data_IF_996619639240
#
_entry.id   IF_996619639240
#
_cell.length_a   1.000
_cell.length_b   1.000
_cell.length_c   1.000
_cell.angle_alpha   90.00
_cell.angle_beta   90.00
_cell.angle_gamma   90.00
#
_symmetry.space_group_name_H-M   'P 1'
#
loop_
_entity.id
_entity.type
_entity.pdbx_description
1 polymer ?
#
# COMPACT_ATOMS: atom_id res chain seq x y z
N UNK A 1 -10.87 1.42 25.56
CA UNK A 1 -10.05 0.43 24.90
C UNK A 1 -10.13 0.07 23.51
N UNK A 2 -11.60 0.53 22.90
CA UNK A 2 -11.48 0.05 21.04
C UNK A 2 -10.97 0.99 20.54
N UNK A 3 -10.90 2.46 20.99
CA UNK A 3 -9.58 3.21 19.75
C UNK A 3 -7.92 2.40 20.21
N UNK A 4 -7.43 1.82 21.48
CA UNK A 4 -6.51 1.63 21.02
C UNK A 4 -5.95 0.22 20.34
N UNK A 5 -7.20 -0.36 20.32
CA UNK A 5 -6.72 -1.67 19.42
C UNK A 5 -7.20 -1.19 18.15
N UNK A 6 -7.66 -0.38 18.01
CA UNK A 6 -7.48 -0.44 16.35
C UNK A 6 -6.28 0.55 15.96
N UNK A 7 -5.84 1.31 16.74
CA UNK A 7 -4.24 1.72 16.52
C UNK A 7 -3.04 0.72 16.69
N UNK A 8 -3.58 -0.42 17.83
CA UNK A 8 -2.13 -1.22 17.64
C UNK A 8 -2.92 -1.99 16.47
N UNK A 9 -3.93 -2.44 15.58
CA UNK A 9 -4.06 -3.37 14.70
C UNK A 9 -3.54 -2.78 13.50
N UNK A 10 -3.41 -1.43 13.32
CA UNK A 10 -3.02 -0.36 12.41
C UNK A 10 -1.27 -0.63 11.87
N UNK A 11 -0.99 -0.28 13.45
CA UNK A 11 0.42 -0.04 13.37
C UNK A 11 1.22 -1.84 12.91
N UNK A 12 0.54 -3.07 13.30
CA UNK A 12 0.64 -4.24 12.97
C UNK A 12 0.48 -4.81 11.55
N UNK A 13 -0.51 -3.99 10.94
CA UNK A 13 -0.42 -4.11 9.58
C UNK A 13 0.80 -3.27 8.88
N UNK A 14 0.76 -2.53 9.34
CA UNK A 14 1.63 -0.99 9.22
C UNK A 14 3.45 -2.07 8.99
N UNK A 15 3.96 -2.71 9.86
CA UNK A 15 5.01 -3.16 10.39
C UNK A 15 4.82 -4.21 9.59
N UNK A 16 3.77 -5.30 9.26
CA UNK A 16 3.59 -6.15 8.08
C UNK A 16 4.13 -5.82 6.48
N UNK A 17 3.44 -4.57 6.49
CA UNK A 17 3.25 -4.34 4.92
C UNK A 17 5.39 -4.00 4.95
N UNK A 18 5.99 -3.09 5.93
CA UNK A 18 7.34 -3.24 5.78
C UNK A 18 8.10 -3.87 5.93
N UNK A 19 7.70 -5.57 6.62
CA UNK A 19 8.50 -6.66 6.33
C UNK A 19 8.12 -7.04 5.01
N UNK A 20 6.88 -7.35 4.42
CA UNK A 20 7.20 -7.68 3.09
C UNK A 20 7.88 -6.61 2.31
N UNK A 21 8.10 -5.33 1.99
CA UNK A 21 8.55 -4.34 1.35
C UNK A 21 10.37 -4.90 1.38
N UNK A 22 10.49 -5.14 2.83
CA UNK A 22 11.74 -5.46 3.07
C UNK A 22 12.74 -7.10 2.42
N UNK A 23 11.67 -7.85 2.65
CA UNK A 23 11.57 -9.07 2.35
C UNK A 23 11.91 -9.14 0.83
N UNK A 24 11.11 -8.23 -0.41
CA UNK A 24 11.53 -8.69 -1.26
C UNK A 24 13.35 -7.71 -1.89
N UNK A 25 13.74 -7.10 -1.21
CA UNK A 25 15.23 -6.72 -1.01
C UNK A 25 16.40 -7.64 -1.15
N UNK A 26 15.77 -8.35 0.27
CA UNK A 26 16.52 -9.93 -0.24
C UNK A 26 16.26 -11.03 -1.06
N UNK A 27 15.43 -10.60 -1.92
CA UNK A 27 15.07 -11.66 -3.11
C UNK A 27 16.21 -12.63 -3.79
N UNK A 28 17.18 -11.84 -4.05
CA UNK A 28 18.65 -11.99 -4.37
C UNK A 28 18.70 -13.52 -3.75
N UNK A 29 19.12 -13.26 -2.35
CA UNK A 29 19.83 -14.44 -1.43
C UNK A 29 18.86 -15.02 -1.03
N UNK A 30 18.02 -15.49 -1.19
CA UNK A 30 17.27 -16.61 -0.86
C UNK A 30 16.71 -17.56 -1.73
N UNK A 31 15.82 -18.60 -1.36
CA UNK A 31 15.30 -19.79 -1.98
C UNK A 31 13.92 -19.40 -1.88
N UNK A 32 13.55 -19.70 -3.44
CA UNK A 32 11.99 -19.27 -3.74
C UNK A 32 11.07 -19.65 -3.08
N UNK A 33 11.20 -20.95 -1.76
CA UNK A 33 10.35 -21.60 -0.93
C UNK A 33 10.42 -20.68 -0.26
N UNK A 34 11.48 -20.96 0.65
CA UNK A 34 11.92 -20.04 1.59
C UNK A 34 10.90 -18.57 1.72
N UNK A 35 11.61 -17.64 0.76
CA UNK A 35 10.52 -16.48 0.63
C UNK A 35 8.83 -16.19 0.38
N UNK A 36 8.30 -17.82 -0.19
CA UNK A 36 6.81 -17.28 -0.37
C UNK A 36 6.61 -17.80 0.88
N UNK A 37 7.34 -19.17 1.60
CA UNK A 37 6.68 -19.17 2.83
C UNK A 37 6.78 -17.62 4.06
N UNK A 38 7.88 -17.21 4.10
CA UNK A 38 7.87 -15.79 4.83
C UNK A 38 6.72 -14.84 4.65
N UNK A 39 6.51 -14.59 2.81
CA UNK A 39 5.24 -13.53 2.35
C UNK A 39 4.13 -14.49 3.07
N UNK A 40 4.18 -15.73 2.76
CA UNK A 40 2.53 -16.30 3.05
C UNK A 40 2.24 -16.04 4.92
N UNK A 41 3.35 -16.25 5.76
CA UNK A 41 2.68 -15.55 7.31
C UNK A 41 3.02 -14.24 7.12
N UNK A 42 3.45 -13.71 7.01
CA UNK A 42 3.51 -11.93 6.88
C UNK A 42 2.04 -11.99 6.38
N UNK A 43 1.32 -12.17 4.89
CA UNK A 43 -0.16 -12.00 4.30
C UNK A 43 -0.96 -12.39 5.34
N UNK A 44 -0.79 -13.73 6.23
CA UNK A 44 -1.54 -14.29 7.46
C UNK A 44 -1.98 -12.82 8.46
N UNK A 45 -1.01 -12.88 8.97
CA UNK A 45 -0.84 -11.46 9.93
C UNK A 45 -1.85 -9.93 9.79
N UNK A 46 -1.27 -9.53 7.92
CA UNK A 46 -1.82 -8.54 7.86
C UNK A 46 -3.48 -8.69 7.59
N UNK A 47 -3.94 -9.82 6.55
CA UNK A 47 -5.07 -10.12 6.36
C UNK A 47 -6.07 -10.14 7.38
N UNK A 48 -5.40 -11.25 8.65
CA UNK A 48 -6.22 -10.97 9.80
C UNK A 48 -6.75 -9.45 10.66
N UNK A 49 -5.90 -8.79 10.32
CA UNK A 49 -6.22 -7.55 10.85
C UNK A 49 -6.74 -6.13 9.92
N UNK A 50 -7.33 -7.21 8.31
CA UNK A 50 -7.98 -6.55 7.86
C UNK A 50 -9.65 -5.39 8.01
N UNK A 51 -10.31 -6.54 8.35
CA UNK A 51 -11.84 -6.55 9.01
C UNK A 51 -12.09 -5.34 9.62
N UNK A 52 -11.68 -5.12 10.65
CA UNK A 52 -12.29 -4.04 11.53
C UNK A 52 -11.72 -3.07 11.23
N UNK A 53 -10.89 -2.06 10.23
CA UNK A 53 -10.25 -0.91 9.65
C UNK A 53 -11.77 -0.43 8.67
N UNK A 54 -12.06 -1.70 7.69
CA UNK A 54 -12.69 -1.36 6.62
C UNK A 54 -13.77 -0.40 6.80
N UNK A 55 -14.39 -0.85 7.94
CA UNK A 55 -15.94 -0.19 8.44
C UNK A 55 -15.59 1.34 9.09
N UNK A 56 -14.73 1.47 9.65
CA UNK A 56 -14.40 2.78 10.73
C UNK A 56 -14.20 3.77 9.53
N UNK A 57 -12.79 3.13 8.39
CA UNK A 57 -12.52 4.06 7.22
C UNK A 57 -13.52 4.16 6.46
N UNK A 58 -14.51 3.75 5.89
CA UNK A 58 -15.74 3.97 5.01
C UNK A 58 -16.89 4.56 6.00
N UNK A 59 -16.78 4.64 7.12
CA UNK A 59 -17.91 5.33 7.99
C UNK A 59 -17.16 6.95 7.88
N UNK A 60 -16.15 7.16 8.62
CA UNK A 60 -15.56 8.28 8.17
C UNK A 60 -14.97 9.07 6.92
N UNK A 61 -14.89 8.16 5.94
CA UNK A 61 -15.11 8.66 4.36
C UNK A 61 -16.58 9.18 4.31
N UNK A 62 -17.71 8.26 4.31
CA UNK A 62 -18.73 9.02 4.15
C UNK A 62 -19.34 10.07 5.31
N UNK A 63 -18.67 10.69 6.35
CA UNK A 63 -18.63 11.40 7.13
C UNK A 63 -18.20 13.10 6.23
N UNK A 64 -17.05 12.58 5.72
CA UNK A 64 -16.18 13.37 5.16
C UNK A 64 -16.65 14.05 3.80
N UNK A 65 -17.54 13.13 2.91
CA UNK A 65 -18.25 13.19 1.50
C UNK A 65 -19.59 14.14 1.82
N UNK A 66 -20.59 13.59 2.78
CA UNK A 66 -21.53 14.53 3.24
C UNK A 66 -21.21 15.58 3.52
N UNK A 67 -20.54 16.03 4.18
CA UNK A 67 -19.93 17.17 4.69
C UNK A 67 -19.35 18.31 3.18
N UNK A 68 -18.43 17.37 3.10
CA UNK A 68 -18.12 18.45 1.51
C UNK A 68 -19.36 18.86 0.48
N UNK A 69 -20.18 17.67 0.45
CA UNK A 69 -21.27 18.11 -0.78
C UNK A 69 -22.27 18.41 -0.12
N UNK A 70 -22.73 18.82 0.72
CA UNK A 70 -24.10 18.82 1.34
C UNK A 70 -25.22 18.36 1.23
N UNK A 71 -24.57 16.22 1.26
CA UNK A 71 -25.51 15.69 1.16
C UNK A 71 -26.64 15.32 2.59
N UNK A 72 -27.79 15.31 2.77
CA UNK A 72 -28.05 15.54 2.97
C UNK A 72 -28.58 13.96 4.17
N UNK A 73 -28.64 14.49 5.50
CA UNK A 73 -28.27 12.74 6.44
C UNK A 73 -29.25 11.69 6.27
N UNK A 74 -30.57 12.44 5.75
CA UNK A 74 -31.91 11.51 4.81
C UNK A 74 -31.49 10.43 3.99
N UNK A 75 -30.22 10.48 3.35
CA UNK A 75 -29.59 9.82 2.48
C UNK A 75 -28.32 8.91 2.83
N UNK A 76 -27.76 8.90 4.03
CA UNK A 76 -27.28 8.04 4.41
C UNK A 76 -27.34 6.85 4.72
N UNK A 77 -26.77 5.74 3.83
CA UNK A 77 -27.08 4.81 3.58
C UNK A 77 -26.17 3.39 4.60
N UNK A 78 -26.83 2.67 5.03
CA UNK A 78 -26.38 2.08 6.34
C UNK A 78 -25.43 0.93 5.62
N UNK A 79 -24.18 1.20 6.02
CA UNK A 79 -22.92 0.25 5.45
C UNK A 79 -23.37 -1.11 6.71
N UNK A 80 -24.08 -2.21 6.19
CA UNK A 80 -24.28 -3.19 6.82
C UNK A 80 -22.63 -4.02 6.37
N UNK A 81 -21.96 -3.91 7.76
CA UNK A 81 -20.84 -5.00 8.06
C UNK A 81 -20.89 -5.56 9.04
N UNK A 82 -20.59 -7.19 9.08
CA UNK A 82 -20.54 -7.29 9.86
C UNK A 82 -19.01 -7.38 10.60
N UNK A 83 -18.96 -6.97 11.92
CA UNK A 83 -17.68 -6.98 12.26
C UNK A 83 -16.37 -8.25 12.41
N UNK A 84 -15.57 -8.12 11.98
CA UNK A 84 -14.92 -8.99 11.73
C UNK A 84 -14.47 -9.71 13.29
N UNK A 85 -14.79 -10.57 13.43
CA UNK A 85 -14.16 -11.39 14.95
C UNK A 85 -12.57 -10.91 14.81
N UNK A 86 -12.14 -10.18 15.86
CA UNK A 86 -10.60 -10.16 16.16
C UNK A 86 -10.18 -11.64 15.96
N UNK A 87 -8.96 -11.86 15.51
CA UNK A 87 -7.85 -12.83 15.42
C UNK A 87 -7.23 -13.27 16.70
N UNK A 88 -7.69 -14.59 16.96
CA UNK A 88 -7.10 -15.31 18.33
C UNK A 88 -5.42 -14.47 18.21
N UNK A 89 -5.37 -14.09 19.47
CA UNK A 89 -3.82 -13.67 19.55
C UNK A 89 -2.69 -14.77 19.67
N UNK A 90 -2.61 -16.05 20.03
CA UNK A 90 -2.03 -16.61 19.59
C UNK A 90 -2.09 -17.25 18.08
N UNK A 91 -3.10 -17.07 17.48
CA UNK A 91 -2.43 -17.68 16.17
C UNK A 91 -1.74 -16.54 15.36
N UNK A 92 -1.96 -15.15 15.61
CA UNK A 92 -1.18 -14.45 14.97
C UNK A 92 0.71 -14.55 15.80
N UNK A 93 0.42 -14.80 17.25
CA UNK A 93 2.09 -14.79 17.63
C UNK A 93 2.97 -16.41 16.79
N UNK A 94 2.20 -17.24 16.52
CA UNK A 94 2.63 -18.32 16.16
C UNK A 94 2.98 -18.29 14.71
N UNK A 95 2.01 -17.65 14.18
CA UNK A 95 2.51 -16.98 12.62
C UNK A 95 4.35 -16.07 12.93
N UNK A 96 4.28 -15.07 13.45
CA UNK A 96 5.50 -14.32 13.67
C UNK A 96 6.37 -15.10 14.01
N UNK A 97 6.63 -16.05 15.27
CA UNK A 97 7.45 -16.82 15.97
C UNK A 97 7.46 -18.03 14.50
N UNK A 98 6.97 -18.61 13.51
CA UNK A 98 7.40 -19.23 12.40
C UNK A 98 8.08 -18.38 11.89
N UNK A 99 7.77 -17.33 11.48
CA UNK A 99 9.20 -16.22 10.29
C UNK A 99 9.96 -16.23 11.11
N UNK A 100 9.68 -15.34 12.40
CA UNK A 100 11.07 -15.33 13.28
C UNK A 100 12.13 -16.14 13.03
N UNK A 101 11.72 -17.69 13.03
CA UNK A 101 12.72 -18.79 12.68
C UNK A 101 13.43 -18.66 11.51
N UNK A 102 12.50 -18.37 10.62
CA UNK A 102 12.25 -18.34 9.08
C UNK A 102 13.41 -17.61 8.59
N UNK A 103 13.49 -16.39 9.40
CA UNK A 103 14.36 -14.70 9.19
C UNK A 103 15.97 -15.54 9.75
N UNK A 104 16.07 -16.12 10.58
CA UNK A 104 17.19 -16.94 12.06
C UNK A 104 17.89 -18.06 11.13
N UNK A 105 16.89 -18.63 10.29
CA UNK A 105 17.50 -19.87 9.70
C UNK A 105 18.11 -19.28 8.28
N UNK A 106 17.83 -18.40 7.83
CA UNK A 106 18.14 -17.81 6.44
C UNK A 106 19.40 -16.82 6.25
N UNK A 107 20.18 -17.29 5.66
CA UNK A 107 21.73 -16.59 5.20
C UNK A 107 21.57 -15.12 4.89
N UNK A 108 20.76 -14.48 5.50
CA UNK A 108 20.92 -13.00 4.81
C UNK A 108 21.82 -11.95 4.60
N UNK A 109 22.24 -12.24 5.67
CA UNK A 109 23.81 -11.51 5.90
C UNK A 109 25.12 -12.58 4.46
N UNK A 110 24.59 -13.02 3.77
CA UNK A 110 25.35 -12.82 2.57
C UNK A 110 24.98 -12.34 1.43
N UNK A 111 23.86 -11.34 1.48
CA UNK A 111 23.47 -10.12 0.77
C UNK A 111 24.95 -9.06 0.21
N UNK A 112 24.73 -8.89 -1.15
CA UNK A 112 25.57 -7.62 -1.10
C UNK A 112 24.65 -6.34 -1.13
N UNK A 113 25.57 -5.44 -1.25
CA UNK A 113 24.56 -4.34 -1.47
C UNK A 113 24.42 -4.12 -2.87
N UNK A 114 24.66 -4.35 -3.86
CA UNK A 114 24.56 -4.38 -5.05
C UNK A 114 23.02 -5.08 -5.13
N UNK A 115 23.15 -6.31 -5.07
CA UNK A 115 21.47 -6.99 -4.95
C UNK A 115 20.49 -6.23 -4.62
N UNK A 116 20.72 -5.86 -3.42
CA UNK A 116 20.00 -5.41 -2.40
C UNK A 116 19.31 -3.86 -3.50
N UNK A 117 20.54 -2.97 -3.75
CA UNK A 117 19.95 -2.01 -5.02
C UNK A 117 19.50 -2.67 -6.09
N UNK A 118 20.08 -3.70 -7.16
CA UNK A 118 19.43 -3.98 -7.65
C UNK A 118 17.35 -4.49 -7.83
N UNK A 119 17.25 -5.00 -6.65
CA UNK A 119 15.57 -5.30 -6.37
C UNK A 119 15.24 -3.94 -5.58
N UNK A 120 15.97 -3.02 -5.57
CA UNK A 120 15.03 -2.32 -4.88
C UNK A 120 14.93 -1.14 -6.59
N UNK A 121 15.67 -0.91 -7.92
CA UNK A 121 15.50 -0.75 -8.12
C UNK A 121 14.40 -1.16 -9.47
N UNK A 122 14.27 -2.80 -9.23
CA UNK A 122 13.46 -3.20 -9.79
C UNK A 122 12.05 -3.48 -9.30
N UNK A 123 12.05 -2.78 -8.13
CA UNK A 123 10.77 -2.06 -7.37
C UNK A 123 10.51 -0.72 -7.92
N UNK A 124 11.17 0.02 -8.05
CA UNK A 124 11.58 1.39 -9.04
C UNK A 124 10.75 1.23 -10.17
N UNK A 125 11.55 0.48 -11.46
CA UNK A 125 11.04 0.23 -12.67
C UNK A 125 9.75 -0.36 -12.51
N UNK A 126 9.22 -0.95 -11.80
CA UNK A 126 7.79 -1.72 -11.71
C UNK A 126 6.87 -0.91 -11.12
N UNK A 127 7.21 0.13 -10.31
CA UNK A 127 6.32 1.30 -9.97
C UNK A 127 5.95 2.39 -11.48
N UNK A 128 7.31 2.15 -11.91
CA UNK A 128 7.03 3.32 -13.37
C UNK A 128 5.95 2.78 -14.04
N UNK A 129 6.33 1.46 -14.38
CA UNK A 129 5.21 0.85 -15.46
C UNK A 129 3.98 0.65 -15.13
N UNK A 130 3.43 0.17 -13.69
CA UNK A 130 2.14 0.63 -13.32
C UNK A 130 1.61 1.93 -13.24
N UNK A 131 2.46 2.81 -13.04
CA UNK A 131 2.02 4.10 -13.33
C UNK A 131 1.87 4.59 -14.52
N UNK A 132 2.51 4.20 -15.69
CA UNK A 132 2.28 4.65 -17.37
C UNK A 132 0.84 4.24 -17.33
N UNK A 133 0.67 2.58 -16.78
CA UNK A 133 -0.40 1.85 -17.20
C UNK A 133 -1.85 2.96 -16.80
N UNK A 134 -1.49 3.68 -15.11
CA UNK A 134 -2.76 3.91 -14.55
C UNK A 134 -2.60 5.37 -15.49
N UNK A 135 -1.91 6.08 -16.37
CA UNK A 135 -2.38 7.43 -17.10
C UNK A 135 -3.55 6.75 -18.33
N UNK A 136 -3.68 5.63 -18.52
CA UNK A 136 -4.03 4.87 -19.77
C UNK A 136 -5.33 4.33 -19.55
N UNK A 137 -5.44 4.17 -17.78
CA UNK A 137 -6.81 3.53 -17.37
C UNK A 137 -6.95 4.12 -16.02
N UNK A 138 -8.68 4.13 -15.48
CA UNK A 138 -8.82 4.49 -14.55
C UNK A 138 -9.73 2.90 -13.54
N UNK A 139 -8.76 1.96 -14.03
CA UNK A 139 -9.33 0.43 -12.94
C UNK A 139 -8.40 0.34 -11.78
N UNK A 140 -9.33 0.49 -11.21
CA UNK A 140 -9.30 0.22 -9.85
C UNK A 140 -7.64 -0.83 -9.30
N UNK A 141 -7.81 -1.79 -10.29
CA UNK A 141 -6.93 -2.82 -10.06
C UNK A 141 -5.64 -2.54 -10.08
N UNK A 142 -5.21 -2.19 -11.20
CA UNK A 142 -4.14 -1.37 -11.73
C UNK A 142 -3.96 -0.09 -10.57
N UNK A 143 -4.93 0.53 -10.57
CA UNK A 143 -4.56 1.68 -9.19
C UNK A 143 -3.97 0.72 -8.03
N UNK A 144 -4.58 -0.36 -7.48
CA UNK A 144 -4.47 -0.89 -6.42
C UNK A 144 -2.97 -1.37 -6.44
N UNK A 145 -2.45 -1.96 -7.73
CA UNK A 145 -1.67 -3.07 -7.76
C UNK A 145 -0.21 -1.17 -7.76
N UNK A 146 -0.22 0.32 -8.48
CA UNK A 146 0.44 0.74 -8.28
C UNK A 146 0.55 1.11 -7.24
N UNK A 147 -0.74 1.30 -5.69
CA UNK A 147 -0.37 1.63 -5.04
C UNK A 147 0.49 0.71 -4.09
N UNK A 148 0.66 -0.62 -4.08
CA UNK A 148 1.14 -1.46 -3.78
C UNK A 148 2.62 -1.21 -3.73
N UNK A 149 2.91 -0.86 -5.16
CA UNK A 149 4.33 -0.67 -5.50
C UNK A 149 4.85 0.37 -4.84
N UNK A 150 4.01 2.02 -5.03
CA UNK A 150 4.45 2.73 -3.80
C UNK A 150 4.74 2.68 -2.50
N UNK A 151 3.91 1.72 -1.51
CA UNK A 151 4.00 1.52 -0.59
C UNK A 151 5.49 0.32 -0.39
N UNK A 152 5.76 -0.03 -1.12
CA UNK A 152 6.89 -1.51 -1.36
C UNK A 152 8.04 -0.20 -1.23
N UNK A 153 8.25 0.65 -2.70
CA UNK A 153 9.50 1.60 -2.21
C UNK A 153 9.40 2.56 -0.94
N UNK A 154 8.40 2.92 -0.92
CA UNK A 154 8.42 4.02 0.60
C UNK A 154 9.06 3.06 1.53
N UNK A 155 8.89 2.15 1.78
CA UNK A 155 9.61 1.09 3.11
C UNK A 155 11.00 1.07 2.70
N UNK A 156 11.05 0.47 1.64
CA UNK A 156 12.71 0.34 1.19
C UNK A 156 13.36 1.21 0.98
N UNK A 157 12.76 2.37 0.56
CA UNK A 157 13.92 3.73 1.12
C UNK A 157 14.01 4.22 2.16
N UNK A 158 13.09 3.54 3.03
CA UNK A 158 13.15 4.27 4.36
C UNK A 158 14.34 3.41 5.25
N UNK A 159 14.59 1.77 4.52
CA UNK A 159 15.59 1.19 4.81
C UNK A 159 17.16 1.57 4.15
N UNK A 160 16.81 2.13 3.09
CA UNK A 160 18.03 2.74 2.47
C UNK A 160 18.29 4.52 2.38
N UNK A 161 18.17 5.15 3.11
CA UNK A 161 18.07 6.11 3.77
C UNK A 161 19.21 7.29 2.83
N UNK A 162 20.34 6.64 3.10
CA UNK A 162 21.82 6.76 2.78
C UNK A 162 21.90 7.21 1.18
N UNK A 163 20.85 6.81 0.48
CA UNK A 163 20.71 6.36 -0.87
C UNK A 163 20.56 8.35 -1.32
N UNK A 164 21.25 8.29 -2.42
CA UNK A 164 21.11 10.10 -3.20
C UNK A 164 19.52 10.02 -3.11
N UNK A 165 18.93 11.39 -2.68
CA UNK A 165 17.63 11.89 -2.81
C UNK A 165 16.33 10.72 -2.39
N UNK A 166 17.01 9.52 -1.42
CA UNK A 166 16.19 9.10 -0.26
C UNK A 166 14.93 9.87 0.26
N UNK A 167 15.59 11.26 0.80
CA UNK A 167 14.28 12.52 1.77
C UNK A 167 13.30 12.51 0.54
N UNK A 168 13.61 13.00 -0.45
CA UNK A 168 12.86 13.39 -1.73
C UNK A 168 11.56 12.15 -1.86
N UNK A 169 12.38 11.08 -2.27
CA UNK A 169 11.71 9.87 -2.60
C UNK A 169 10.12 9.53 -1.17
N UNK A 170 11.22 9.51 0.16
CA UNK A 170 10.43 9.13 0.91
C UNK A 170 8.94 10.18 0.90
N UNK A 171 9.30 11.33 1.04
CA UNK A 171 8.43 11.92 0.94
C UNK A 171 6.87 11.94 -0.10
N UNK A 172 7.25 12.08 -1.56
CA UNK A 172 7.07 11.99 -2.80
C UNK A 172 5.99 10.50 -2.63
N UNK A 173 6.63 9.13 -2.16
CA UNK A 173 5.75 8.02 -1.92
C UNK A 173 5.03 7.68 -1.07
N UNK A 174 4.94 8.48 -0.03
CA UNK A 174 4.28 8.82 1.18
C UNK A 174 2.72 9.43 0.58
N UNK A 175 3.39 10.63 0.29
CA UNK A 175 2.63 11.57 -0.24
C UNK A 175 1.15 10.57 -1.62
N UNK A 176 1.92 10.20 -2.58
CA UNK A 176 1.44 9.84 -3.70
C UNK A 176 0.72 8.14 -2.58
N UNK A 177 0.92 7.36 -2.09
CA UNK A 177 0.50 6.58 -1.30
C UNK A 177 -0.45 6.49 -0.01
N UNK A 178 -0.97 8.46 0.05
CA UNK A 178 -2.23 8.72 0.55
C UNK A 178 -2.96 9.29 -0.39
N UNK A 179 -2.40 9.56 -1.46
CA UNK A 179 -3.42 9.66 -2.64
C UNK A 179 -4.39 8.53 -3.07
N UNK A 180 -3.43 7.59 -4.00
CA UNK A 180 -3.92 6.43 -4.69
C UNK A 180 -5.15 5.52 -3.08
N UNK A 181 -4.43 5.33 -1.86
CA UNK A 181 -4.83 5.27 -0.73
C UNK A 181 -6.82 5.74 -0.70
N UNK A 182 -7.11 7.02 -1.13
CA UNK A 182 -8.19 7.65 -0.67
C UNK A 182 -8.85 7.28 -2.24
N UNK A 183 -8.36 7.17 -3.43
CA UNK A 183 -8.71 6.59 -4.37
C UNK A 183 -9.43 5.44 -4.32
N UNK A 184 -8.74 4.23 -3.75
CA UNK A 184 -8.92 2.77 -3.83
C UNK A 184 -10.21 3.39 -2.67
N UNK A 185 -10.51 3.69 -1.44
CA UNK A 185 -11.08 3.89 -0.50
C UNK A 185 -12.51 4.66 -0.93
N UNK A 186 -12.61 5.31 -2.06
CA UNK A 186 -13.39 5.64 -2.63
C UNK A 186 -14.11 4.68 -3.67
N UNK A 187 -13.18 4.03 -4.40
CA UNK A 187 -13.84 2.66 -5.29
C UNK A 187 -14.20 2.06 -4.72
N UNK A 188 -14.31 1.28 -3.23
CA UNK A 188 -14.43 0.72 -2.32
C UNK A 188 -15.67 0.56 -2.09
N UNK A 189 -15.69 1.98 -1.70
CA UNK A 189 -17.20 2.32 -1.31
C UNK A 189 -18.15 2.52 -2.19
N UNK A 190 -17.55 2.65 -3.34
CA UNK A 190 -18.59 2.96 -4.74
C UNK A 190 -19.01 1.37 -4.87
N UNK A 191 -18.39 0.72 -4.63
CA UNK A 191 -18.74 -1.22 -4.93
C UNK A 191 -20.00 -1.57 -4.07
N UNK A 192 -20.26 -0.86 -3.12
CA UNK A 192 -20.85 -0.92 -2.03
C UNK A 192 -22.73 -1.35 -2.17
N UNK A 193 -23.33 -1.97 -1.97
CA UNK A 193 -24.40 -2.48 -2.84
C UNK A 193 -25.94 -0.95 -2.26
N UNK A 194 -25.27 -0.56 -1.01
CA UNK A 194 -25.60 0.79 -0.36
C UNK A 194 -25.59 1.73 -1.68
N UNK A 195 -24.34 1.56 -2.43
CA UNK A 195 -24.38 2.84 -3.57
C UNK A 195 -24.57 2.36 -4.49
N UNK A 196 -24.60 1.43 -5.27
CA UNK A 196 -24.55 0.90 -6.50
C UNK A 196 -25.97 1.13 -7.06
N UNK A 197 -26.86 1.58 -6.73
CA UNK A 197 -28.26 2.87 -7.41
C UNK A 197 -27.46 3.51 -8.30
N UNK A 198 -27.53 3.16 -9.94
CA UNK A 198 -27.14 3.86 -10.80
C UNK A 198 -27.39 5.56 -11.03
N UNK A 199 -26.95 6.53 -10.92
CA UNK A 199 -27.26 8.01 -10.57
C UNK A 199 -27.93 8.28 -9.30
N UNK A 200 -27.25 7.75 -8.38
CA UNK A 200 -27.49 8.23 -6.75
C UNK A 200 -26.31 9.40 -6.54
N UNK A 201 -26.56 10.46 -5.91
CA UNK A 201 -25.86 11.67 -5.87
C UNK A 201 -24.56 11.72 -5.30
N UNK A 202 -24.37 10.47 -4.34
CA UNK A 202 -23.21 9.55 -3.81
C UNK A 202 -22.34 8.96 -4.75
N UNK A 203 -22.68 8.43 -6.14
CA UNK A 203 -21.53 7.99 -7.34
C UNK A 203 -21.23 9.03 -7.57
N UNK A 204 -21.90 10.11 -8.16
CA UNK A 204 -21.45 11.42 -8.82
C UNK A 204 -20.15 11.87 -7.83
N UNK A 205 -20.73 12.27 -6.52
CA UNK A 205 -19.72 12.69 -5.63
C UNK A 205 -18.30 11.82 -5.63
N UNK A 206 -18.46 10.54 -5.29
CA UNK A 206 -17.57 9.60 -5.74
C UNK A 206 -16.70 9.87 -6.73
N UNK A 207 -17.48 10.15 -7.91
CA UNK A 207 -17.09 9.72 -9.13
C UNK A 207 -15.92 10.92 -9.20
N UNK A 208 -16.38 12.15 -9.26
CA UNK A 208 -16.08 13.74 -9.48
C UNK A 208 -14.60 13.94 -8.32
N UNK A 209 -14.76 13.39 -6.91
CA UNK A 209 -13.90 13.15 -6.45
C UNK A 209 -12.41 12.16 -6.60
N UNK A 210 -13.08 10.90 -6.73
CA UNK A 210 -11.65 10.34 -8.08
C UNK A 210 -11.37 10.92 -9.03
N UNK A 211 -12.06 11.86 -9.88
CA UNK A 211 -11.40 12.60 -10.97
C UNK A 211 -10.01 13.38 -10.30
N UNK A 212 -10.13 14.48 -9.29
CA UNK A 212 -9.49 15.52 -8.68
C UNK A 212 -8.08 14.64 -7.81
N UNK A 213 -8.06 13.33 -7.44
CA UNK A 213 -7.33 12.78 -7.05
C UNK A 213 -6.36 12.02 -7.82
N UNK A 214 -6.65 11.54 -9.04
CA UNK A 214 -6.19 11.36 -10.60
C UNK A 214 -5.74 12.24 -10.42
N UNK A 215 -5.67 13.49 -11.19
CA UNK A 215 -4.67 14.63 -11.52
C UNK A 215 -3.57 14.42 -10.54
N UNK A 216 -3.82 14.73 -9.48
CA UNK A 216 -2.99 15.16 -8.37
C UNK A 216 -1.84 13.47 -8.14
N UNK A 217 -2.32 12.55 -8.13
CA UNK A 217 -1.32 11.40 -8.17
C UNK A 217 -0.68 11.33 -9.45
N UNK A 218 -1.58 11.40 -10.51
CA UNK A 218 -0.53 11.23 -12.31
C UNK A 218 0.55 12.03 -11.66
N UNK A 219 0.51 13.41 -11.92
CA UNK A 219 1.30 14.60 -11.62
C UNK A 219 2.52 14.16 -10.15
N UNK A 220 2.28 13.73 -9.50
CA UNK A 220 3.17 12.96 -8.13
C UNK A 220 3.77 11.75 -9.03
N UNK A 221 3.06 11.01 -9.25
CA UNK A 221 3.67 10.09 -9.95
C UNK A 221 4.77 10.30 -10.69
N UNK A 222 4.32 11.04 -12.22
CA UNK A 222 5.43 11.52 -12.82
C UNK A 222 6.64 12.15 -12.21
N UNK A 223 6.32 13.38 -11.07
CA UNK A 223 7.72 13.60 -10.43
C UNK A 223 8.20 12.80 -9.71
N UNK A 224 7.97 11.67 -9.11
CA UNK A 224 8.23 10.11 -8.62
C UNK A 224 9.14 9.80 -9.70
N UNK A 225 8.78 9.31 -10.65
CA UNK A 225 9.29 8.63 -11.41
C UNK A 225 9.82 9.35 -12.57
N UNK A 226 10.38 10.27 -12.62
CA UNK A 226 11.26 11.64 -13.53
C UNK A 226 12.53 10.86 -13.85
N UNK A 227 13.27 10.53 -15.15
CA UNK A 227 14.19 10.79 -14.92
C UNK A 227 15.03 11.33 -14.97
N UNK A 228 15.93 11.02 -13.51
CA UNK A 228 16.98 11.80 -13.04
C UNK A 228 17.80 11.80 -13.94
N UNK A 229 18.88 12.90 -14.39
CA UNK A 229 19.98 13.22 -14.90
C UNK A 229 20.91 11.58 -14.66
N UNK A 230 21.36 10.99 -15.48
CA UNK A 230 21.98 10.34 -15.84
C UNK A 230 23.23 9.21 -14.74
N UNK A 231 23.16 10.04 -13.54
CA UNK A 231 23.84 9.57 -12.03
C UNK A 231 22.94 8.62 -11.24
N UNK A 232 21.46 8.95 -11.44
CA UNK A 232 20.98 8.09 -10.57
C UNK A 232 20.75 6.60 -10.95
N UNK A 233 20.33 6.45 -12.28
CA UNK A 233 20.59 5.42 -13.17
C UNK A 233 22.26 5.48 -13.40
N UNK A 234 23.34 5.47 -12.93
CA UNK A 234 24.62 5.77 -12.64
C UNK A 234 25.15 4.43 -11.89
N UNK A 235 24.45 4.92 -10.69
CA UNK A 235 25.07 4.20 -9.19
C UNK A 235 23.98 2.95 -9.31
N UNK A 236 22.48 2.81 -10.07
CA UNK A 236 21.96 1.69 -10.08
C UNK A 236 22.38 0.56 -11.32
N UNK A 237 22.64 1.48 -12.52
CA UNK A 237 22.80 0.95 -13.75
C UNK A 237 24.22 1.17 -14.05
N UNK A 238 25.64 1.18 -13.80
CA UNK A 238 27.01 0.79 -13.38
C UNK A 238 27.53 -0.21 -12.97
N UNK A 239 26.64 -1.35 -13.05
CA UNK A 239 27.29 -2.51 -13.07
C UNK A 239 27.23 -3.37 -14.07
N UNK A 240 27.20 -2.92 -15.11
CA UNK A 240 27.76 -3.26 -16.52
C UNK A 240 28.80 -2.12 -17.26
#
# INVERSE_FOLDING_TARGET
>A
MAAHEESATHQLRVRMKKMLALLRLAQAGMEEQTMQAMRQHLRTVKNACAGNREQVVRCRLLDKLARRFHLAPRHRPQITGATAKAPAAAGLLHQLYAMGRLIDSTCIETLTEEQILEEHARCYRKGRRLMKESCETTNSRTLHRWRHRVKDLYFQTLALSHLRGAARRIRRTQRLGHLLGRDQDLANLATEPAFAVRRSPWQEVMQEHREELRERYLALGHKLYAPHNTRFSGRIMQSV
#
